data_IF_951903754328
#
_entry.id   IF_951903754328
#
_cell.length_a   1.000
_cell.length_b   1.000
_cell.length_c   1.000
_cell.angle_alpha   90.00
_cell.angle_beta   90.00
_cell.angle_gamma   90.00
#
_symmetry.space_group_name_H-M   'P 1'
#
loop_
_entity.id
_entity.type
_entity.pdbx_description
1 polymer ?
#
# COMPACT_ATOMS: atom_id res chain seq x y z
N UNK A 1 14.69 8.19 8.73
CA UNK A 1 14.09 9.30 7.49
C UNK A 1 12.49 9.12 7.35
N UNK A 2 12.33 10.32 6.79
CA UNK A 2 10.69 10.39 6.42
C UNK A 2 10.32 9.12 5.27
N UNK A 3 9.19 9.52 5.55
CA UNK A 3 8.63 8.07 4.25
C UNK A 3 7.95 8.70 3.50
N UNK A 4 8.47 8.86 2.48
CA UNK A 4 7.85 9.68 1.65
C UNK A 4 7.03 8.72 0.62
N UNK A 5 5.48 9.73 0.32
CA UNK A 5 4.61 8.83 -0.88
C UNK A 5 5.29 8.52 -1.74
N UNK A 6 5.97 9.34 -2.60
CA UNK A 6 6.43 9.32 -3.73
C UNK A 6 7.53 7.82 -3.81
N UNK A 7 8.32 7.30 -2.59
CA UNK A 7 9.03 5.86 -2.57
C UNK A 7 7.99 4.80 -3.26
N UNK A 8 6.37 5.28 -2.60
CA UNK A 8 4.99 4.19 -3.03
C UNK A 8 4.87 3.79 -4.19
N UNK A 9 5.35 4.63 -5.65
CA UNK A 9 5.20 4.45 -6.66
C UNK A 9 4.17 5.14 -6.80
N UNK A 10 3.47 4.21 -7.95
CA UNK A 10 1.95 4.71 -8.81
C UNK A 10 1.16 4.37 -7.99
N UNK A 11 -0.14 5.49 -7.47
CA UNK A 11 -0.86 4.84 -6.91
C UNK A 11 -2.21 4.18 -8.12
N UNK A 12 -2.81 3.41 -7.65
CA UNK A 12 -3.61 2.59 -8.19
C UNK A 12 -5.21 3.36 -7.57
N UNK A 13 -5.88 3.49 -9.00
CA UNK A 13 -7.22 4.38 -8.80
C UNK A 13 -8.47 3.43 -8.52
N UNK A 14 -8.33 1.93 -8.22
CA UNK A 14 -8.74 1.03 -7.52
C UNK A 14 -8.41 -0.08 -6.99
N UNK A 15 -9.06 -0.25 -5.71
CA UNK A 15 -8.32 -1.48 -4.89
C UNK A 15 -8.57 -3.54 -5.64
N UNK A 16 -9.47 -3.06 -6.23
CA UNK A 16 -9.54 -4.12 -7.43
C UNK A 16 -7.98 -4.23 -8.60
N UNK A 17 -7.66 -3.18 -8.82
CA UNK A 17 -6.43 -3.01 -9.84
C UNK A 17 -5.32 -3.34 -9.31
N UNK A 18 -5.22 -2.95 -7.86
CA UNK A 18 -4.30 -3.29 -6.90
C UNK A 18 -4.30 -4.89 -6.66
N UNK A 19 -5.38 -5.41 -5.87
CA UNK A 19 -5.15 -6.59 -5.80
C UNK A 19 -5.17 -7.60 -6.79
N UNK A 20 -5.64 -7.38 -8.20
CA UNK A 20 -4.95 -8.38 -9.05
C UNK A 20 -3.30 -8.08 -9.39
N UNK A 21 -2.88 -6.55 -9.64
CA UNK A 21 -1.63 -6.53 -10.13
C UNK A 21 -0.75 -7.04 -8.55
N UNK A 22 -0.90 -6.66 -7.14
CA UNK A 22 -0.33 -7.65 -5.98
C UNK A 22 0.27 -8.64 -6.59
N UNK A 23 1.69 -8.94 -5.78
CA UNK A 23 2.07 -10.28 -5.34
C UNK A 23 1.75 -10.75 -4.59
N UNK A 24 1.66 -12.01 -4.12
CA UNK A 24 1.64 -12.95 -2.68
C UNK A 24 2.44 -12.38 -1.93
N UNK A 25 3.44 -11.81 -1.66
CA UNK A 25 4.24 -11.26 -1.16
C UNK A 25 4.22 -9.55 -0.81
N UNK A 26 2.76 -9.12 -1.27
CA UNK A 26 2.94 -7.90 -1.09
C UNK A 26 1.48 -7.49 -0.65
N UNK A 27 1.43 -6.32 0.00
CA UNK A 27 -0.12 -5.66 0.62
C UNK A 27 -0.19 -4.56 -0.21
N UNK A 28 -1.35 -4.74 -0.09
CA UNK A 28 -2.37 -2.82 -0.90
C UNK A 28 -2.75 -1.83 0.66
N UNK A 29 -1.92 -0.95 0.48
CA UNK A 29 -2.57 -0.03 1.28
C UNK A 29 -2.87 0.90 1.19
N UNK A 30 -3.63 1.51 1.42
CA UNK A 30 -4.54 3.12 1.57
C UNK A 30 -4.05 4.42 2.51
N UNK A 31 -4.27 4.96 2.03
CA UNK A 31 -3.92 6.78 2.84
C UNK A 31 -5.51 6.85 3.43
N UNK A 32 -5.67 7.63 4.80
CA UNK A 32 -6.65 8.15 5.41
C UNK A 32 -7.65 8.66 4.92
N UNK A 33 -7.15 8.85 3.36
CA UNK A 33 -8.67 9.81 2.50
C UNK A 33 -9.15 8.51 1.79
N UNK A 34 -8.65 7.25 1.78
CA UNK A 34 -9.30 6.07 0.69
C UNK A 34 -9.29 6.54 -0.68
N UNK A 35 -8.67 7.36 -0.91
CA UNK A 35 -8.45 8.20 -2.66
C UNK A 35 -7.07 7.45 -3.30
N UNK A 36 -6.15 6.77 -3.00
CA UNK A 36 -5.48 6.16 -3.43
C UNK A 36 -4.67 4.92 -3.05
N UNK A 37 -4.28 3.70 -3.99
CA UNK A 37 -4.23 2.73 -3.24
C UNK A 37 -2.81 2.35 -3.61
N UNK A 38 -1.76 1.95 -2.90
CA UNK A 38 -0.62 1.16 -3.33
C UNK A 38 0.17 -0.10 -2.94
N UNK A 39 0.59 -0.36 -3.68
CA UNK A 39 1.42 -1.87 -3.74
C UNK A 39 2.60 -1.89 -3.22
N UNK A 40 3.39 -2.20 -2.13
CA UNK A 40 4.33 -2.44 -1.19
C UNK A 40 4.32 -3.70 -0.47
N UNK A 41 5.68 -3.97 -0.53
CA UNK A 41 6.02 -5.13 0.69
C UNK A 41 5.61 -5.01 2.02
N UNK A 42 5.39 -5.96 2.89
CA UNK A 42 4.74 -5.58 4.15
C UNK A 42 5.99 -5.56 5.11
N UNK A 43 7.75 -5.31 4.70
CA UNK A 43 8.43 -5.07 4.90
C UNK A 43 8.55 -3.59 5.14
N UNK A 44 8.25 -2.96 3.75
CA UNK A 44 8.17 -1.52 3.63
C UNK A 44 6.94 -0.90 4.49
N UNK A 45 6.12 -1.45 4.11
CA UNK A 45 4.83 -1.40 5.07
C UNK A 45 5.01 -0.53 6.86
N UNK A 46 5.34 -1.62 7.27
CA UNK A 46 6.19 -1.50 8.75
C UNK A 46 7.28 -0.61 9.06
N UNK A 47 8.30 -0.05 8.21
CA UNK A 47 9.16 0.75 8.23
C UNK A 47 8.51 2.03 7.88
N UNK A 48 7.18 2.07 7.22
CA UNK A 48 7.06 4.07 6.19
C UNK A 48 5.64 4.34 6.53
N UNK A 49 4.80 3.54 5.90
CA UNK A 49 3.60 4.04 5.76
C UNK A 49 2.81 3.66 7.24
N UNK A 50 3.15 2.69 7.76
CA UNK A 50 2.33 2.50 8.77
C UNK A 50 2.75 3.28 9.97
N UNK A 51 3.29 3.98 9.79
CA UNK A 51 4.17 4.96 10.83
C UNK A 51 3.51 6.39 10.60
N UNK A 52 2.88 6.90 9.08
CA UNK A 52 2.34 7.87 8.50
C UNK A 52 0.31 8.07 8.89
N UNK A 53 0.24 6.32 8.92
CA UNK A 53 -1.44 6.64 9.14
C UNK A 53 -1.90 5.60 8.31
N UNK A 54 -1.17 5.12 6.84
CA UNK A 54 -1.26 4.55 6.20
C UNK A 54 -2.23 2.74 6.66
N UNK A 55 -3.55 2.41 5.94
CA UNK A 55 -3.43 1.59 6.38
C UNK A 55 -3.68 0.04 5.41
N UNK A 56 -3.43 -1.22 5.51
CA UNK A 56 -3.66 -2.04 4.58
C UNK A 56 -4.84 -2.59 4.46
N UNK A 57 -5.63 -2.36 3.20
CA UNK A 57 -6.66 -2.91 2.67
C UNK A 57 -6.93 -3.93 1.96
N UNK A 58 -6.09 -4.50 1.49
CA UNK A 58 -5.63 -6.34 1.12
C UNK A 58 -4.51 -6.59 1.45
N UNK A 59 -4.60 -8.00 1.89
CA UNK A 59 -3.60 -8.24 2.58
C UNK A 59 -3.11 -9.90 1.42
N UNK A 60 -2.02 -10.31 1.80
CA UNK A 60 -1.95 -11.77 1.26
C UNK A 60 -2.75 -12.61 1.20
N UNK A 61 -3.82 -12.93 0.44
CA UNK A 61 -4.42 -14.69 1.01
C UNK A 61 -6.08 -14.09 0.73
N UNK A 62 -6.72 -13.45 -0.24
CA UNK A 62 -8.19 -13.64 -0.43
C UNK A 62 -8.07 -12.99 -1.69
#
# INVERSE_FOLDING_TARGET
MAFDVKDLGLPYHSLDAAAVDKSPSEVVITDSSENAYYIIEEDAFENGPKQEGYKIVVNAGE
#
